data_IF_188629052532
#
_entry.id   IF_188629052532
#
_cell.length_a   1.000
_cell.length_b   1.000
_cell.length_c   1.000
_cell.angle_alpha   90.00
_cell.angle_beta   90.00
_cell.angle_gamma   90.00
#
_symmetry.space_group_name_H-M   'P 1'
#
loop_
_entity.id
_entity.type
_entity.pdbx_description
1 polymer ?
#
# COMPACT_ATOMS: atom_id res chain seq x y z
N UNK A 1 -11.92 -9.85 -8.57
CA UNK A 1 -10.41 -9.74 -9.10
C UNK A 1 -10.03 -8.68 -9.92
N UNK A 2 -9.13 -8.27 -9.50
CA UNK A 2 -8.60 -6.77 -9.99
C UNK A 2 -7.67 -7.22 -11.37
N UNK A 3 -8.36 -6.62 -12.18
CA UNK A 3 -7.58 -7.01 -13.56
C UNK A 3 -7.63 -8.48 -14.02
N UNK A 4 -8.95 -9.21 -14.13
CA UNK A 4 -9.36 -10.29 -14.51
C UNK A 4 -8.67 -10.82 -16.40
N UNK A 5 -8.85 -9.88 -16.82
CA UNK A 5 -8.04 -9.75 -18.25
C UNK A 5 -6.85 -10.04 -18.40
N UNK A 6 -6.33 -9.76 -17.63
CA UNK A 6 -4.33 -10.12 -17.54
C UNK A 6 -4.49 -11.57 -16.77
N UNK A 7 -3.66 -12.38 -17.21
CA UNK A 7 -3.23 -13.64 -16.72
C UNK A 7 -2.76 -13.55 -15.66
N UNK A 8 -2.65 -14.42 -14.40
CA UNK A 8 -1.79 -14.69 -13.34
C UNK A 8 -0.29 -14.65 -13.48
N UNK A 9 0.62 -14.96 -14.65
CA UNK A 9 1.46 -15.36 -14.95
C UNK A 9 2.19 -14.35 -15.00
N UNK A 10 1.55 -13.34 -15.94
CA UNK A 10 1.95 -11.87 -16.36
C UNK A 10 1.99 -10.84 -15.19
N UNK A 11 0.98 -11.18 -14.09
CA UNK A 11 1.02 -10.27 -13.14
C UNK A 11 2.27 -10.18 -12.22
N UNK A 12 3.06 -9.05 -11.70
CA UNK A 12 4.33 -8.97 -10.88
C UNK A 12 4.10 -8.31 -9.46
N UNK A 13 4.60 -8.84 -8.67
CA UNK A 13 4.48 -7.77 -7.17
C UNK A 13 5.79 -7.43 -6.89
N UNK A 14 5.72 -6.12 -6.42
CA UNK A 14 6.85 -5.22 -5.72
C UNK A 14 7.41 -6.21 -4.67
N UNK A 15 8.81 -5.98 -5.04
CA UNK A 15 9.80 -6.37 -3.41
C UNK A 15 9.89 -5.56 -2.76
N UNK A 16 9.82 -5.03 -1.67
CA UNK A 16 10.80 -4.20 -0.66
C UNK A 16 11.50 -4.54 -0.46
N UNK A 17 13.42 -4.09 -0.03
CA UNK A 17 14.13 -4.46 0.69
C UNK A 17 14.64 -2.92 1.86
N UNK A 18 15.10 -3.40 2.62
CA UNK A 18 15.35 -2.29 3.71
C UNK A 18 16.39 -1.45 3.46
N UNK A 19 17.24 -1.73 2.10
CA UNK A 19 18.62 -1.50 1.38
C UNK A 19 17.84 -0.47 0.21
N UNK A 20 16.72 -0.62 -0.41
CA UNK A 20 15.99 -0.17 -1.59
C UNK A 20 15.46 1.02 -1.38
N UNK A 21 14.90 1.07 0.71
CA UNK A 21 14.24 2.41 0.64
C UNK A 21 15.19 3.72 0.74
N UNK A 22 14.99 4.62 0.04
CA UNK A 22 15.36 5.88 0.26
C UNK A 22 15.33 6.83 1.21
N UNK A 23 16.66 7.22 1.43
CA UNK A 23 16.81 8.52 2.66
C UNK A 23 15.49 9.03 3.11
N UNK A 24 14.36 9.02 3.04
CA UNK A 24 13.27 9.65 3.26
C UNK A 24 13.34 11.03 3.57
N UNK A 25 13.89 12.12 2.56
CA UNK A 25 14.35 13.55 3.19
C UNK A 25 12.77 13.76 3.34
N UNK A 26 12.51 14.49 4.55
CA UNK A 26 10.49 14.74 4.29
C UNK A 26 10.25 16.02 3.85
N UNK A 27 11.34 16.80 3.27
CA UNK A 27 11.17 17.73 2.42
C UNK A 27 10.48 17.18 0.93
N UNK A 28 10.98 16.37 0.44
CA UNK A 28 10.41 15.53 -1.13
C UNK A 28 9.32 14.60 -0.62
N UNK A 29 8.74 14.34 0.53
CA UNK A 29 7.54 13.35 0.80
C UNK A 29 6.61 13.74 -0.42
N UNK A 30 6.33 15.64 0.05
CA UNK A 30 4.94 15.86 -0.71
C UNK A 30 5.05 15.70 -2.18
N UNK A 31 6.31 16.23 -3.00
CA UNK A 31 6.03 15.31 -4.45
C UNK A 31 7.02 14.11 -5.11
N UNK A 32 7.05 13.05 -3.70
CA UNK A 32 7.04 11.63 -4.21
C UNK A 32 5.60 11.18 -4.25
N UNK A 33 4.60 11.67 -3.19
CA UNK A 33 3.19 11.50 -3.27
C UNK A 33 2.21 11.81 -4.45
N UNK A 34 2.75 13.14 -4.70
CA UNK A 34 1.88 13.57 -5.89
C UNK A 34 2.42 12.94 -7.36
N UNK A 35 4.09 12.53 -7.29
CA UNK A 35 4.38 12.03 -8.74
C UNK A 35 3.55 9.81 -8.61
N UNK A 36 3.74 9.53 -8.02
CA UNK A 36 2.50 8.39 -7.38
C UNK A 36 1.21 8.27 -7.75
N UNK A 37 0.45 9.57 -6.92
CA UNK A 37 -1.07 9.54 -7.73
C UNK A 37 -0.94 10.24 -8.79
N UNK A 38 -0.27 10.88 -9.92
CA UNK A 38 -0.18 11.15 -10.78
C UNK A 38 -0.23 9.81 -11.82
N UNK A 39 0.37 9.44 -11.64
CA UNK A 39 1.32 7.69 -12.05
C UNK A 39 -0.34 6.53 -11.97
N UNK A 40 -0.87 6.80 -10.85
CA UNK A 40 -1.87 6.03 -10.59
C UNK A 40 -3.12 5.76 -11.51
N UNK A 41 -3.26 7.52 -11.18
CA UNK A 41 -4.23 8.15 -11.89
C UNK A 41 -4.02 7.73 -13.50
N UNK A 42 -3.19 7.89 -14.22
CA UNK A 42 -2.54 7.42 -15.40
C UNK A 42 -3.21 5.74 -15.89
N UNK A 43 -2.46 5.31 -14.46
CA UNK A 43 -2.72 3.42 -14.91
C UNK A 43 -4.73 3.55 -14.95
N UNK A 44 -4.94 4.17 -14.42
CA UNK A 44 -6.44 3.21 -14.16
C UNK A 44 -7.01 3.87 -15.12
N UNK A 45 -6.90 5.17 -15.90
CA UNK A 45 -7.26 6.01 -17.12
C UNK A 45 -7.26 4.72 -18.34
N UNK A 46 -5.62 4.59 -18.40
CA UNK A 46 -5.31 3.74 -19.83
C UNK A 46 -5.70 2.09 -19.20
N UNK A 47 -6.47 2.06 -17.93
CA UNK A 47 -7.24 0.62 -17.49
C UNK A 47 -5.95 -0.39 -17.84
N UNK A 48 -5.03 -0.56 -16.85
CA UNK A 48 -3.54 -1.23 -16.98
C UNK A 48 -2.67 -1.70 -15.92
N UNK A 49 -2.00 -2.44 -15.79
CA UNK A 49 -1.70 -2.91 -14.43
C UNK A 49 -0.06 -2.33 -15.02
N UNK A 50 0.58 -1.53 -13.25
CA UNK A 50 1.75 -0.77 -13.50
C UNK A 50 3.08 -2.43 -14.11
N UNK A 51 3.81 -1.31 -14.81
CA UNK A 51 5.01 -1.81 -15.12
C UNK A 51 6.00 -2.29 -13.83
N UNK A 52 6.95 -3.04 -14.00
CA UNK A 52 8.21 -3.14 -12.76
C UNK A 52 8.53 -1.53 -12.47
N UNK A 53 9.07 -0.95 -13.50
CA UNK A 53 9.86 0.53 -13.06
C UNK A 53 8.66 1.64 -12.74
N UNK A 54 7.49 1.37 -12.86
CA UNK A 54 5.72 2.16 -12.69
C UNK A 54 5.81 2.01 -11.15
N UNK A 55 5.78 0.51 -10.50
CA UNK A 55 5.84 -0.19 -9.18
C UNK A 55 6.82 0.48 -8.38
N UNK A 56 8.19 1.47 -8.97
CA UNK A 56 8.93 1.76 -8.10
C UNK A 56 8.71 2.91 -7.67
N UNK A 57 7.94 3.45 -8.61
CA UNK A 57 7.56 4.81 -8.55
C UNK A 57 6.34 5.36 -7.66
N UNK A 58 5.32 4.18 -7.86
CA UNK A 58 4.18 3.95 -6.97
C UNK A 58 4.65 3.76 -5.51
N UNK A 59 5.46 3.12 -5.48
CA UNK A 59 6.06 2.85 -4.03
C UNK A 59 6.67 3.76 -2.96
N UNK A 60 7.47 4.48 -3.50
CA UNK A 60 7.74 5.65 -3.54
C UNK A 60 6.39 6.98 -2.86
N UNK A 61 5.44 6.29 -2.75
CA UNK A 61 4.29 6.75 -2.30
C UNK A 61 4.38 6.21 -0.07
N UNK A 62 3.96 7.80 0.32
CA UNK A 62 4.13 7.79 1.57
C UNK A 62 3.07 8.32 2.77
N UNK A 63 1.88 8.03 2.01
CA UNK A 63 0.49 8.70 2.55
C UNK A 63 0.74 10.17 3.43
N UNK A 64 0.05 10.55 3.99
CA UNK A 64 0.16 12.51 4.04
C UNK A 64 0.54 12.34 5.95
N UNK A 65 0.87 11.51 6.54
CA UNK A 65 1.09 12.11 7.89
C UNK A 65 2.38 12.69 7.86
N UNK A 66 1.97 14.04 8.47
CA UNK A 66 2.91 14.74 8.63
C UNK A 66 3.29 16.15 7.92
N UNK A 67 1.98 16.19 6.67
CA UNK A 67 2.10 17.20 5.86
C UNK A 67 0.61 18.05 5.77
N UNK A 68 0.04 18.29 6.97
CA UNK A 68 -1.32 18.57 7.26
C UNK A 68 -1.45 20.43 6.65
N UNK A 69 0.24 21.10 6.77
CA UNK A 69 -0.08 22.44 6.21
C UNK A 69 -0.08 22.65 5.24
N UNK A 70 -0.10 21.47 4.53
CA UNK A 70 -0.25 21.61 2.60
C UNK A 70 -1.62 21.31 2.28
N UNK A 71 -2.44 20.63 3.58
CA UNK A 71 -3.98 21.45 3.37
C UNK A 71 -4.65 22.45 3.61
N UNK A 72 -3.51 23.53 4.27
CA UNK A 72 -4.15 24.87 4.50
C UNK A 72 -4.32 25.74 3.35
N UNK A 73 -5.53 26.40 3.04
CA UNK A 73 -5.71 27.39 1.81
C UNK A 73 -4.59 28.78 1.52
N UNK A 74 -3.95 28.91 2.62
CA UNK A 74 -3.18 29.68 2.23
C UNK A 74 -1.48 29.19 2.01
N UNK A 75 -1.72 27.59 1.83
CA UNK A 75 -0.47 26.88 1.28
C UNK A 75 -0.57 26.97 -0.01
N UNK A 76 1.23 27.09 -0.74
CA UNK A 76 1.18 27.13 -1.98
C UNK A 76 0.68 25.94 -2.76
N UNK A 77 0.08 24.88 -1.69
CA UNK A 77 0.61 23.83 -3.05
C UNK A 77 -1.10 23.20 -2.70
N UNK A 78 -1.64 24.06 -1.89
CA UNK A 78 -3.39 23.59 -1.84
C UNK A 78 -3.97 23.44 -3.19
N UNK A 79 -4.13 24.79 -4.15
CA UNK A 79 -4.82 24.64 -5.05
C UNK A 79 -4.33 23.30 -6.18
N UNK A 80 -3.22 22.65 -6.11
CA UNK A 80 -2.31 21.31 -6.89
C UNK A 80 -3.28 20.22 -6.39
N UNK A 81 -2.93 20.67 -4.52
CA UNK A 81 -3.94 19.21 -4.12
C UNK A 81 -5.31 18.79 -4.61
N UNK A 82 -6.33 19.99 -4.57
CA UNK A 82 -7.56 20.20 -4.69
C UNK A 82 -7.75 19.73 -6.28
N UNK A 83 -7.00 19.80 -7.36
CA UNK A 83 -6.83 19.77 -8.93
C UNK A 83 -6.55 17.92 -8.70
N UNK A 84 -5.39 17.63 -8.18
CA UNK A 84 -5.19 16.23 -8.52
C UNK A 84 -5.68 14.88 -7.60
N UNK A 85 -6.07 15.25 -6.26
CA UNK A 85 -7.12 14.50 -5.83
C UNK A 85 -8.51 14.86 -6.13
N UNK A 86 -9.41 14.13 -6.49
CA UNK A 86 -10.57 14.01 -6.14
C UNK A 86 -11.30 14.00 -5.03
N UNK A 87 -12.76 14.38 -4.82
CA UNK A 87 -13.29 14.80 -3.58
C UNK A 87 -13.47 13.56 -2.52
N UNK A 88 -13.45 12.22 -3.39
CA UNK A 88 -13.08 11.13 -2.43
C UNK A 88 -12.28 10.83 -1.68
N UNK A 89 -10.68 11.20 -2.43
CA UNK A 89 -9.65 11.27 -1.91
C UNK A 89 -9.35 11.75 -1.13
N UNK A 90 -9.47 13.39 -1.29
CA UNK A 90 -8.85 14.80 -0.59
C UNK A 90 -9.37 14.98 1.02
N UNK A 91 -10.74 14.69 1.05
CA UNK A 91 -11.19 14.05 2.66
C UNK A 91 -10.49 13.49 3.62
N UNK A 92 -10.40 12.16 2.79
CA UNK A 92 -9.43 10.76 3.70
C UNK A 92 -7.91 11.21 3.74
N UNK A 93 -7.45 11.99 2.68
CA UNK A 93 -6.17 12.26 2.56
C UNK A 93 -5.61 13.49 3.54
N UNK A 94 -6.70 14.13 4.17
CA UNK A 94 -6.59 15.36 4.82
C UNK A 94 -6.96 14.77 6.37
N UNK A 95 -7.85 13.84 6.80
CA UNK A 95 -7.94 13.42 8.01
C UNK A 95 -6.88 12.32 8.03
N UNK A 96 -5.82 12.28 7.41
CA UNK A 96 -4.88 10.98 7.57
C UNK A 96 -3.53 11.66 8.12
N UNK A 97 -3.46 12.96 7.78
CA UNK A 97 -2.64 13.70 7.99
C UNK A 97 -2.03 13.54 9.67
N UNK A 98 -2.55 13.01 10.65
CA UNK A 98 -1.68 12.94 11.95
C UNK A 98 -1.76 11.81 12.07
N UNK A 99 -2.87 10.43 11.72
CA UNK A 99 -2.39 9.57 12.07
C UNK A 99 -1.97 8.21 11.08
N UNK A 100 -1.86 8.95 9.88
CA UNK A 100 -1.21 7.77 8.51
C UNK A 100 0.39 7.73 8.73
N UNK A 101 1.35 7.07 9.54
CA UNK A 101 2.71 6.30 10.05
C UNK A 101 2.69 5.03 9.80
N UNK A 102 3.51 4.48 8.65
CA UNK A 102 4.27 3.29 8.01
C UNK A 102 5.06 2.91 8.98
N UNK A 103 4.69 1.16 9.10
CA UNK A 103 5.43 0.75 9.72
C UNK A 103 6.87 0.42 9.45
N UNK A 104 8.08 0.93 10.09
CA UNK A 104 9.49 1.09 9.78
C UNK A 104 9.93 -0.86 9.64
N UNK A 105 10.83 -0.70 8.59
CA UNK A 105 10.60 -1.46 7.90
C UNK A 105 11.92 -3.01 8.95
N UNK A 106 12.51 -2.42 10.09
CA UNK A 106 13.06 -3.59 10.93
C UNK A 106 12.00 -4.22 11.75
N UNK A 107 10.93 -3.45 11.96
CA UNK A 107 9.56 -3.89 12.82
C UNK A 107 9.28 -5.78 11.93
N UNK A 108 9.21 -4.89 10.53
CA UNK A 108 8.52 -5.91 9.50
C UNK A 108 9.03 -6.78 9.49
N UNK A 109 10.16 -6.89 9.52
CA UNK A 109 11.47 -8.22 9.09
C UNK A 109 11.33 -8.77 11.03
N UNK A 110 11.53 -8.01 11.92
CA UNK A 110 11.42 -8.72 13.09
C UNK A 110 10.06 -9.35 12.99
N UNK A 111 8.87 -8.73 12.74
CA UNK A 111 7.42 -10.30 12.88
C UNK A 111 7.32 -10.87 11.79
N UNK A 112 7.86 -11.29 10.71
CA UNK A 112 8.36 -11.69 9.83
C UNK A 112 9.37 -12.88 10.39
N UNK A 113 10.41 -12.69 10.99
CA UNK A 113 11.04 -13.77 11.14
C UNK A 113 10.70 -13.92 13.04
N UNK A 114 9.85 -13.70 13.43
CA UNK A 114 9.04 -14.49 14.63
C UNK A 114 8.53 -15.28 14.49
N UNK A 115 7.54 -15.02 13.17
CA UNK A 115 6.82 -16.00 12.62
C UNK A 115 7.34 -17.43 11.83
N UNK A 116 8.35 -16.94 11.72
CA UNK A 116 9.26 -18.13 10.76
C UNK A 116 10.07 -19.15 12.00
N UNK A 117 10.42 -18.33 13.36
CA UNK A 117 10.79 -19.20 14.79
C UNK A 117 9.80 -20.02 14.92
N UNK A 118 8.35 -19.57 15.10
CA UNK A 118 7.40 -20.00 14.90
C UNK A 118 7.10 -21.55 14.23
N UNK A 119 7.58 -21.22 13.24
CA UNK A 119 7.51 -22.80 12.25
C UNK A 119 6.51 -22.45 10.68
N UNK A 120 6.15 -21.03 10.72
CA UNK A 120 5.36 -20.60 9.89
C UNK A 120 6.22 -20.35 8.30
N UNK A 121 5.49 -21.10 7.82
CA UNK A 121 6.33 -20.93 6.11
C UNK A 121 5.25 -20.63 4.85
N UNK A 122 4.32 -20.95 5.27
CA UNK A 122 3.45 -21.03 4.10
C UNK A 122 1.87 -21.36 4.81
N UNK A 123 0.90 -20.09 3.85
CA UNK A 123 -0.55 -20.11 4.45
C UNK A 123 -1.34 -18.95 4.00
N UNK A 124 -2.38 -18.44 4.17
CA UNK A 124 -3.20 -17.26 4.16
C UNK A 124 -3.01 -16.55 5.11
N UNK A 125 -2.48 -15.57 4.92
CA UNK A 125 -2.00 -13.88 5.49
C UNK A 125 -2.97 -13.18 5.25
N UNK A 126 -3.72 -12.18 6.81
CA UNK A 126 -4.59 -11.29 6.46
C UNK A 126 -3.62 -9.92 6.77
N UNK A 127 -3.83 -9.34 6.31
CA UNK A 127 -3.20 -7.69 6.73
C UNK A 127 -4.51 -6.95 6.73
N UNK A 128 -5.45 -6.72 7.82
CA UNK A 128 -6.08 -6.00 7.93
C UNK A 128 -6.52 -4.35 7.62
N UNK A 129 -5.03 -3.70 7.29
CA UNK A 129 -5.35 -2.48 7.45
C UNK A 129 -3.91 -2.26 6.90
N UNK A 130 -3.97 -2.61 5.36
CA UNK A 130 -2.13 -3.19 4.54
C UNK A 130 -1.60 -1.64 4.22
N UNK A 131 -2.41 -0.49 4.04
CA UNK A 131 -1.20 0.60 3.38
C UNK A 131 -1.55 0.46 1.96
N UNK A 132 -0.25 0.64 1.62
CA UNK A 132 0.44 0.46 0.70
C UNK A 132 0.94 -0.64 0.37
N UNK A 133 0.82 -1.76 1.56
CA UNK A 133 1.58 -3.41 1.81
C UNK A 133 2.93 -3.13 2.04
N UNK A 134 3.31 -2.48 2.87
CA UNK A 134 4.53 -2.76 3.22
C UNK A 134 5.02 -4.30 3.60
N UNK A 135 4.28 -4.38 4.34
CA UNK A 135 4.39 -6.19 5.03
C UNK A 135 4.38 -7.33 4.06
N UNK A 136 2.87 -6.67 2.97
CA UNK A 136 3.51 -7.88 1.75
C UNK A 136 4.48 -7.93 0.80
N UNK A 137 5.22 -6.24 0.46
CA UNK A 137 6.46 -5.64 -0.39
C UNK A 137 7.84 -6.23 0.82
N UNK A 138 7.89 -6.54 1.99
CA UNK A 138 8.58 -7.75 2.91
C UNK A 138 8.48 -8.14 3.24
N UNK A 139 7.55 -9.66 2.70
CA UNK A 139 7.33 -10.97 2.73
C UNK A 139 8.13 -11.40 1.94
N UNK A 140 8.62 -12.20 3.12
CA UNK A 140 10.22 -13.12 3.09
C UNK A 140 10.35 -14.38 2.14
N UNK A 141 11.10 -15.05 1.59
CA UNK A 141 11.45 -15.80 0.58
C UNK A 141 10.72 -17.20 0.84
N UNK A 142 11.25 -17.03 2.44
CA UNK A 142 10.60 -18.26 3.20
C UNK A 142 9.12 -18.90 3.07
N UNK A 143 8.71 -17.61 2.50
CA UNK A 143 6.95 -17.47 2.95
C UNK A 143 5.97 -16.99 1.94
N UNK A 144 6.79 -17.68 0.29
CA UNK A 144 6.76 -16.56 -0.98
C UNK A 144 5.62 -17.73 -1.31
N UNK A 145 5.12 -18.48 -1.11
CA UNK A 145 4.02 -19.89 -1.45
C UNK A 145 2.77 -19.13 -0.75
N UNK A 146 2.91 -18.21 0.55
CA UNK A 146 1.50 -17.81 1.29
C UNK A 146 0.96 -17.13 0.29
N UNK A 147 -0.33 -16.90 0.37
CA UNK A 147 -1.08 -16.06 -0.43
C UNK A 147 -1.90 -15.06 0.54
N UNK A 148 -1.60 -13.74 0.44
CA UNK A 148 -1.69 -12.48 1.20
C UNK A 148 -2.88 -11.55 0.73
N UNK A 149 -3.64 -11.44 1.67
CA UNK A 149 -4.94 -11.06 1.76
C UNK A 149 -5.07 -9.36 2.29
N UNK A 150 -4.99 -8.24 1.45
CA UNK A 150 -4.81 -7.49 2.16
C UNK A 150 -6.18 -6.43 2.29
N UNK A 151 -6.53 -5.95 3.24
CA UNK A 151 -7.99 -4.88 3.46
C UNK A 151 -6.95 -3.33 3.60
N UNK A 152 -7.84 -1.99 2.71
CA UNK A 152 -7.48 -0.70 3.05
C UNK A 152 -8.77 0.05 2.93
N UNK A 153 -8.92 0.72 3.65
CA UNK A 153 -10.26 1.98 3.73
C UNK A 153 -9.76 2.93 3.00
N UNK A 154 -8.38 3.40 3.09
CA UNK A 154 -7.94 4.72 2.59
C UNK A 154 -7.87 4.23 0.60
N UNK A 155 -8.89 4.86 0.25
CA UNK A 155 -9.42 4.50 -1.04
C UNK A 155 -7.57 4.75 -2.12
N UNK A 156 -6.94 5.68 -1.99
CA UNK A 156 -5.11 5.72 -2.65
C UNK A 156 -4.75 4.68 -2.10
N UNK A 157 -4.41 4.67 -0.89
CA UNK A 157 -3.48 4.01 -0.46
C UNK A 157 -3.44 2.03 -1.05
N UNK A 158 -5.01 1.70 -0.65
CA UNK A 158 -5.76 0.62 -1.26
C UNK A 158 -5.11 0.25 -3.24
N UNK A 159 -5.29 1.24 -3.69
CA UNK A 159 -5.46 0.73 -4.99
C UNK A 159 -3.81 1.05 -5.85
N UNK A 160 -2.92 2.08 -4.62
CA UNK A 160 -1.59 1.95 -4.96
C UNK A 160 -0.87 0.35 -4.69
N UNK A 161 -1.52 -0.31 -3.17
CA UNK A 161 -1.07 -1.73 -3.20
C UNK A 161 -1.69 -2.75 -3.88
N UNK A 162 -3.14 -2.69 -4.88
CA UNK A 162 -3.53 -3.19 -6.05
C UNK A 162 -2.46 -3.17 -7.08
N UNK A 163 -1.84 -2.30 -8.00
CA UNK A 163 -0.88 -2.26 -8.40
C UNK A 163 0.63 -2.19 -8.17
N UNK A 164 0.99 -2.16 -7.16
CA UNK A 164 2.05 -2.86 -6.76
C UNK A 164 2.11 -4.61 -6.44
N UNK A 165 1.04 -4.84 -5.91
CA UNK A 165 0.82 -6.61 -5.60
C UNK A 165 -0.31 -7.16 -6.23
N UNK A 166 0.21 -7.19 -7.74
CA UNK A 166 -0.97 -7.93 -8.61
C UNK A 166 -1.22 -9.45 -8.66
N UNK A 167 -0.72 -9.82 -7.98
CA UNK A 167 -0.65 -11.26 -7.64
C UNK A 167 -1.33 -11.50 -6.24
N UNK A 168 -1.46 -10.60 -5.22
CA UNK A 168 -1.88 -10.83 -3.56
C UNK A 168 -3.72 -9.89 -4.31
N UNK A 169 -4.46 -10.31 -3.13
CA UNK A 169 -5.73 -10.47 -2.43
C UNK A 169 -5.82 -9.15 -2.20
N UNK A 170 -5.97 -8.05 -2.94
CA UNK A 170 -5.83 -6.54 -1.95
C UNK A 170 -7.73 -5.96 -1.91
N UNK A 171 -8.19 -5.93 -0.87
CA UNK A 171 -9.55 -5.09 -0.98
C UNK A 171 -9.36 -3.90 -0.60
N UNK A 172 -9.96 -2.74 -1.00
CA UNK A 172 -10.74 -1.74 -1.33
C UNK A 172 -11.48 -1.20 -0.47
N UNK A 173 -11.22 -1.13 0.54
CA UNK A 173 -12.97 -0.85 1.36
C UNK A 173 -12.86 -1.59 3.25
N UNK A 174 -13.64 -0.80 3.86
CA UNK A 174 -14.07 -1.25 5.37
C UNK A 174 -13.73 -2.60 5.60
N UNK A 175 -12.82 -2.97 6.45
CA UNK A 175 -12.25 -4.42 7.27
C UNK A 175 -13.99 -5.08 7.16
N UNK A 176 -14.44 -4.51 8.22
CA UNK A 176 -16.01 -5.00 8.39
C UNK A 176 -17.21 -5.20 7.54
N UNK A 177 -16.83 -4.94 6.10
CA UNK A 177 -17.38 -5.02 5.43
C UNK A 177 -17.40 -6.34 4.37
N UNK A 178 -15.79 -7.21 4.70
CA UNK A 178 -15.06 -8.43 4.07
C UNK A 178 -16.10 -9.31 4.81
N UNK A 179 -16.02 -10.25 3.50
CA UNK A 179 -16.88 -12.01 4.10
C UNK A 179 -16.23 -12.95 3.78
N UNK A 180 -14.91 -12.82 4.76
CA UNK A 180 -13.49 -14.10 5.29
C UNK A 180 -14.75 -15.25 5.93
N UNK A 181 -14.73 -16.15 5.18
CA UNK A 181 -14.76 -17.83 5.99
C UNK A 181 -13.85 -17.66 7.65
N UNK A 182 -14.66 -18.47 7.99
CA UNK A 182 -14.55 -18.75 9.97
C UNK A 182 -13.18 -19.18 9.52
N UNK A 183 -11.99 -19.40 10.01
CA UNK A 183 -10.58 -20.32 10.18
C UNK A 183 -9.89 -20.36 8.95
N UNK A 184 -10.40 -18.77 8.25
CA UNK A 184 -9.66 -19.25 6.81
C UNK A 184 -8.01 -18.70 6.41
N UNK A 185 -7.71 -18.23 7.57
CA UNK A 185 -6.54 -16.92 7.73
C UNK A 185 -5.61 -18.05 8.94
N UNK A 186 -4.28 -18.51 8.29
CA UNK A 186 -3.45 -19.01 9.47
C UNK A 186 -2.66 -18.05 9.74
N UNK A 187 -2.85 -16.64 9.63
CA UNK A 187 -1.54 -15.62 10.38
C UNK A 187 -2.50 -14.43 10.27
N UNK A 188 -2.57 -13.65 10.96
CA UNK A 188 -3.13 -11.81 10.85
C UNK A 188 -1.84 -11.70 10.86
N UNK A 189 -1.14 -10.27 10.05
CA UNK A 189 -0.15 -9.43 10.36
C UNK A 189 -0.46 -8.35 10.34
N UNK A 190 0.00 -7.34 10.97
CA UNK A 190 -0.07 -5.98 10.70
C UNK A 190 0.10 -5.10 11.47
N UNK A 191 0.05 -3.54 11.27
CA UNK A 191 0.10 -2.14 12.43
C UNK A 191 -1.42 -1.84 12.31
N UNK A 192 -2.34 -2.20 12.69
CA UNK A 192 -3.93 -1.26 12.98
C UNK A 192 -3.58 -0.41 13.51
N UNK A 193 -4.68 0.76 13.40
CA UNK A 193 -4.88 1.96 13.65
C UNK A 193 -6.08 2.08 14.90
#
# INVERSE_FOLDING_TARGET
VFHPEVDFDDRIDHKLRAEDLPIRVPSDKYERNIRAIRLLHQLEDENRLATESEQKLLADYSGWGGLSDRFDENHSDYEELKTILNPEEYTPARESTLTAFYTPPVVIEAMYKALENMGFSRGNILEPSCGVGNFIGFLPESMSDSKVYGVELDSLSGRMAQQLYQKQNITVGGFEETLFPDSFFDVAIGNVP
#
